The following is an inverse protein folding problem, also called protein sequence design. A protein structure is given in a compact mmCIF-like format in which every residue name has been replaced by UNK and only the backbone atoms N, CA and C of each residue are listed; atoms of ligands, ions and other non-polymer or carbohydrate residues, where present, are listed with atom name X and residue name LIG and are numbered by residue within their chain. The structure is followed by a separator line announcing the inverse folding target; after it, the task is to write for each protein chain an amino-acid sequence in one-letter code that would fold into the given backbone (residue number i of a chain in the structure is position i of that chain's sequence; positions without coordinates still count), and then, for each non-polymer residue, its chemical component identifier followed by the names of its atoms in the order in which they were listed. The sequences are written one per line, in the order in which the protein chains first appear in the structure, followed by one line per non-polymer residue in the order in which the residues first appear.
data_IF_841441192256
#
_entry.id   IF_841441192256
#
_cell.length_a   1.000
_cell.length_b   1.000
_cell.length_c   1.000
_cell.angle_alpha   90.00
_cell.angle_beta   90.00
_cell.angle_gamma   90.00
#
_symmetry.space_group_name_H-M   'P 1'
#
loop_
_entity.id
_entity.type
_entity.pdbx_description
1 polymer ?
#
# COMPACT_ATOMS: atom_id res chain seq x y z
N UNK A 1 -29.59 0.39 16.73
CA UNK A 1 -28.29 -0.04 17.39
C UNK A 1 -27.57 0.57 16.10
N UNK A 2 -26.82 1.53 16.31
CA UNK A 2 -25.82 2.24 15.64
C UNK A 2 -24.61 1.44 14.64
N UNK A 3 -24.75 0.98 13.65
CA UNK A 3 -23.77 0.49 13.13
C UNK A 3 -22.57 1.64 12.66
N UNK A 4 -21.55 1.60 13.79
CA UNK A 4 -19.81 2.56 13.44
C UNK A 4 -19.46 2.11 11.91
N UNK A 5 -20.49 2.83 10.97
CA UNK A 5 -19.66 2.76 9.81
C UNK A 5 -18.54 3.48 9.78
N UNK A 6 -17.62 3.35 9.87
CA UNK A 6 -16.11 3.69 9.87
C UNK A 6 -16.11 4.45 8.83
N UNK A 7 -16.04 5.91 8.95
CA UNK A 7 -16.01 7.34 8.54
C UNK A 7 -14.87 6.76 6.98
N UNK A 8 -14.95 6.71 5.58
CA UNK A 8 -14.25 6.75 4.64
C UNK A 8 -12.84 8.17 4.97
N UNK A 9 -11.75 7.45 4.96
CA UNK A 9 -10.46 8.42 4.87
C UNK A 9 -10.18 8.56 3.58
N UNK A 10 -9.62 9.62 3.79
CA UNK A 10 -8.59 10.05 2.19
C UNK A 10 -7.55 9.73 2.70
N UNK A 11 -6.97 9.61 1.29
CA UNK A 11 -5.87 9.13 0.69
C UNK A 11 -5.32 9.90 -0.51
N UNK A 12 -4.13 10.80 -0.19
CA UNK A 12 -3.71 10.82 -2.13
C UNK A 12 -2.49 10.47 -2.38
N UNK A 13 -2.52 9.73 -3.63
CA UNK A 13 -1.30 9.38 -4.18
C UNK A 13 -1.38 9.55 -5.96
N UNK A 14 -0.16 10.34 -5.92
CA UNK A 14 0.53 10.57 -7.45
C UNK A 14 -0.95 11.52 -8.14
N UNK A 15 -0.99 12.77 -7.33
CA UNK A 15 -2.12 13.74 -7.75
C UNK A 15 -3.78 13.15 -7.90
N UNK A 16 -3.72 11.45 -7.26
CA UNK A 16 -5.23 11.17 -7.07
C UNK A 16 -5.64 11.41 -5.71
N UNK A 17 -6.73 11.36 -5.38
CA UNK A 17 -7.44 11.17 -4.53
C UNK A 17 -8.41 9.83 -4.56
N UNK A 18 -8.01 9.29 -3.34
CA UNK A 18 -8.96 7.64 -2.62
C UNK A 18 -9.29 7.97 -1.54
N UNK A 19 -10.81 7.92 -1.29
CA UNK A 19 -11.34 7.24 0.13
C UNK A 19 -11.15 5.53 -0.01
N UNK A 20 -10.83 5.33 1.11
CA UNK A 20 -10.79 4.11 1.59
C UNK A 20 -11.16 3.48 3.28
N UNK A 21 -11.74 2.40 3.00
CA UNK A 21 -12.64 2.10 3.86
C UNK A 21 -11.82 0.86 4.56
N UNK A 22 -11.45 -0.02 5.66
CA UNK A 22 -11.84 -1.49 5.83
C UNK A 22 -12.85 -1.69 6.94
N UNK A 23 -13.58 -3.09 6.33
CA UNK A 23 -14.07 -3.65 6.56
C UNK A 23 -13.59 -5.06 7.06
N UNK A 24 -13.80 -5.60 8.79
CA UNK A 24 -13.98 -6.75 8.71
C UNK A 24 -15.38 -8.35 9.14
N UNK A 25 -14.82 -9.09 8.44
CA UNK A 25 -16.24 -9.51 8.02
C UNK A 25 -15.77 -11.15 9.09
N UNK A 26 -16.97 -11.80 8.94
CA UNK A 26 -16.24 -13.52 9.87
C UNK A 26 -17.75 -14.17 10.17
N UNK A 27 -18.13 -14.97 10.23
CA UNK A 27 -18.97 -16.19 9.72
C UNK A 27 -18.97 -16.51 11.19
N UNK A 28 -20.15 -16.78 12.18
CA UNK A 28 -20.36 -17.69 13.68
C UNK A 28 -20.15 -18.96 13.25
N UNK A 29 -19.42 -20.18 14.38
CA UNK A 29 -20.13 -21.68 14.42
C UNK A 29 -21.42 -21.44 14.75
N UNK A 30 -21.46 -23.24 15.50
CA UNK A 30 -22.69 -23.12 16.23
C UNK A 30 -22.34 -23.03 17.52
N UNK A 31 -21.52 -22.72 17.81
CA UNK A 31 -20.76 -21.76 19.78
C UNK A 31 -20.47 -20.63 19.39
N UNK A 32 -20.31 -19.76 18.58
CA UNK A 32 -20.93 -18.52 18.48
C UNK A 32 -19.17 -17.94 18.29
N UNK A 33 -18.63 -18.95 17.96
CA UNK A 33 -17.04 -18.35 17.64
C UNK A 33 -16.78 -17.58 16.20
N UNK A 34 -15.98 -16.47 16.30
CA UNK A 34 -15.78 -16.32 15.08
C UNK A 34 -14.51 -17.12 14.28
N UNK A 35 -15.44 -17.47 12.45
CA UNK A 35 -14.39 -18.41 11.91
C UNK A 35 -14.75 -17.62 10.31
N UNK A 36 -14.14 -18.28 9.77
CA UNK A 36 -13.70 -17.40 8.46
C UNK A 36 -13.73 -16.22 8.53
N UNK A 37 -12.46 -15.41 9.22
CA UNK A 37 -12.22 -14.09 9.49
C UNK A 37 -11.57 -13.35 7.97
N UNK A 38 -12.24 -12.17 7.75
CA UNK A 38 -11.66 -11.57 6.41
C UNK A 38 -11.45 -10.50 6.57
N UNK A 39 -10.73 -9.71 6.43
CA UNK A 39 -10.29 -8.61 6.26
C UNK A 39 -10.52 -7.66 5.23
N UNK A 40 -11.06 -6.96 4.73
CA UNK A 40 -11.36 -6.25 3.44
C UNK A 40 -11.10 -4.43 2.98
N UNK A 41 -10.23 -4.64 2.49
CA UNK A 41 -9.99 -2.71 2.00
C UNK A 41 -10.10 -2.36 0.90
N UNK A 42 -10.96 -1.24 0.82
CA UNK A 42 -12.03 -0.81 -0.43
C UNK A 42 -11.28 0.65 -0.73
N UNK A 43 -10.76 0.75 -1.73
CA UNK A 43 -10.20 2.30 -2.15
C UNK A 43 -11.08 2.10 -3.45
N UNK A 44 -11.88 3.63 -3.26
CA UNK A 44 -12.56 4.51 -4.19
C UNK A 44 -11.62 5.00 -4.92
N UNK A 45 -11.33 5.90 -6.37
CA UNK A 45 -11.44 6.80 -6.84
C UNK A 45 -11.99 7.85 -6.71
N UNK A 46 -11.42 9.22 -6.44
CA UNK A 46 -12.33 10.25 -6.26
C UNK A 46 -12.41 11.15 -7.62
N UNK A 47 -13.47 12.27 -8.23
CA UNK A 47 -14.29 12.03 -7.67
C UNK A 47 -15.30 10.72 -7.79
N UNK A 48 -16.26 10.66 -7.20
CA UNK A 48 -17.17 9.59 -7.42
C UNK A 48 -17.96 9.28 -8.48
N UNK A 49 -17.68 7.98 -8.99
CA UNK A 49 -18.22 7.61 -10.17
C UNK A 49 -17.35 7.66 -11.40
N UNK A 50 -15.91 8.38 -11.15
CA UNK A 50 -14.72 8.47 -12.43
C UNK A 50 -14.12 7.38 -12.59
N UNK A 51 -13.90 6.33 -11.46
CA UNK A 51 -13.29 4.84 -11.93
C UNK A 51 -14.04 3.89 -10.95
N UNK A 52 -13.42 2.61 -11.43
CA UNK A 52 -13.62 1.54 -10.37
C UNK A 52 -13.23 1.55 -9.25
N UNK A 53 -14.16 0.63 -8.25
CA UNK A 53 -13.12 0.35 -6.80
C UNK A 53 -12.88 -0.48 -7.00
N UNK A 54 -11.06 -0.45 -5.93
CA UNK A 54 -10.22 -2.10 -5.82
C UNK A 54 -10.88 -2.41 -4.48
N UNK A 55 -10.92 -3.56 -4.47
CA UNK A 55 -10.75 -4.55 -3.02
C UNK A 55 -9.83 -5.26 -3.05
N UNK A 56 -8.88 -5.14 -1.69
CA UNK A 56 -8.15 -6.09 -1.44
C UNK A 56 -8.77 -6.66 -0.41
N UNK A 57 -8.33 -8.22 -0.22
CA UNK A 57 -9.17 -8.90 0.83
C UNK A 57 -8.36 -10.00 1.36
N UNK A 58 -8.22 -9.78 2.47
CA UNK A 58 -7.17 -10.80 3.58
C UNK A 58 -7.97 -11.86 4.05
N UNK A 59 -8.13 -13.20 3.62
CA UNK A 59 -9.35 -14.20 4.02
C UNK A 59 -7.70 -15.04 5.05
N UNK A 60 -8.65 -15.20 6.08
CA UNK A 60 -8.00 -16.02 6.97
C UNK A 60 -7.35 -17.16 6.63
N UNK A 61 -6.41 -18.03 6.99
CA UNK A 61 -6.04 -19.53 6.25
C UNK A 61 -4.58 -20.00 7.04
N UNK A 62 -4.43 -21.17 6.74
CA UNK A 62 -2.88 -21.98 7.78
C UNK A 62 -1.71 -20.56 7.16
N UNK A 63 -0.86 -20.68 8.39
CA UNK A 63 0.09 -19.29 8.20
C UNK A 63 -0.37 -18.16 8.38
N UNK A 64 -1.36 -17.69 8.37
CA UNK A 64 -2.09 -16.45 7.69
C UNK A 64 -2.74 -15.74 8.87
N UNK A 65 -2.46 -14.39 9.33
CA UNK A 65 -3.03 -13.79 10.41
C UNK A 65 -4.08 -12.73 9.94
N UNK A 66 -5.03 -13.22 10.49
CA UNK A 66 -6.38 -12.00 10.66
C UNK A 66 -7.07 -11.96 11.74
N UNK A 67 -7.23 -10.32 12.48
CA UNK A 67 -7.77 -10.93 13.82
C UNK A 67 -8.81 -11.09 13.56
N UNK A 68 -9.13 -11.54 14.54
CA UNK A 68 -10.88 -11.77 15.15
C UNK A 68 -11.75 -10.91 15.92
N UNK A 69 -11.28 -9.47 15.68
CA UNK A 69 -12.19 -8.45 15.82
C UNK A 69 -11.91 -8.07 17.51
N UNK A 70 -10.85 -8.54 17.96
CA UNK A 70 -10.31 -8.33 19.25
C UNK A 70 -10.07 -6.89 19.07
N UNK A 71 -9.94 -6.08 20.15
CA UNK A 71 -9.57 -4.26 20.47
C UNK A 71 -8.11 -4.59 19.73
N UNK A 72 -7.15 -4.96 20.42
CA UNK A 72 -5.78 -5.30 19.92
C UNK A 72 -5.47 -6.01 18.68
N UNK A 73 -4.97 -5.63 18.34
CA UNK A 73 -4.51 -6.18 17.00
C UNK A 73 -5.60 -5.58 15.32
N UNK A 74 -6.29 -5.16 15.81
CA UNK A 74 -7.38 -4.40 14.77
C UNK A 74 -6.67 -3.80 13.58
N UNK A 75 -6.92 -4.46 12.59
CA UNK A 75 -6.31 -4.48 10.96
C UNK A 75 -5.17 -4.67 11.26
N UNK A 76 -4.40 -5.93 11.55
CA UNK A 76 -3.02 -6.30 11.62
C UNK A 76 -3.41 -7.19 10.69
N UNK A 77 -3.16 -7.51 9.47
CA UNK A 77 -2.90 -8.88 8.45
C UNK A 77 -1.45 -9.11 7.93
N UNK A 78 -1.18 -10.33 8.40
CA UNK A 78 0.14 -10.85 8.32
C UNK A 78 0.28 -12.46 7.92
N UNK A 79 1.48 -12.87 7.63
CA UNK A 79 2.15 -14.17 7.74
C UNK A 79 2.41 -14.42 9.70
N UNK A 80 2.03 -15.40 9.63
CA UNK A 80 2.39 -16.06 11.35
C UNK A 80 4.32 -15.73 11.55
N UNK A 81 5.10 -15.85 10.55
CA UNK A 81 6.41 -15.49 10.49
C UNK A 81 6.57 -15.05 9.24
N UNK A 82 6.81 -14.04 8.98
CA UNK A 82 7.30 -13.12 7.88
C UNK A 82 6.30 -11.78 7.48
N UNK A 83 6.00 -11.33 6.36
CA UNK A 83 5.42 -9.84 6.12
C UNK A 83 4.26 -9.46 6.71
N UNK A 84 3.97 -8.29 7.16
CA UNK A 84 2.85 -8.30 7.89
C UNK A 84 2.47 -6.41 7.74
N UNK A 85 1.25 -6.17 7.69
CA UNK A 85 0.60 -4.77 7.71
C UNK A 85 -0.62 -4.44 8.81
N UNK A 86 -0.18 -3.20 9.14
CA UNK A 86 -1.23 -2.24 9.64
C UNK A 86 -2.31 -1.75 8.63
N UNK A 87 -3.99 -2.34 8.70
CA UNK A 87 -4.59 -1.57 7.28
C UNK A 87 -5.26 -0.46 7.86
N UNK A 88 -4.94 -0.24 9.45
CA UNK A 88 -5.64 0.83 9.92
C UNK A 88 -4.11 2.45 9.39
N UNK A 89 -3.23 2.54 9.17
CA UNK A 89 -1.93 2.87 8.78
C UNK A 89 -2.36 3.29 7.68
N UNK A 90 -2.15 4.87 7.14
CA UNK A 90 -2.20 5.18 5.74
C UNK A 90 -1.15 4.59 4.99
N UNK A 91 0.10 4.72 5.59
CA UNK A 91 1.64 4.48 5.06
C UNK A 91 1.20 2.46 4.36
N UNK A 92 0.54 1.57 5.19
CA UNK A 92 0.06 0.46 4.59
C UNK A 92 -0.70 0.41 3.60
N UNK A 93 -1.88 1.63 3.71
CA UNK A 93 -2.73 1.36 2.34
C UNK A 93 -2.16 1.89 1.47
N UNK A 94 -1.43 3.08 1.28
CA UNK A 94 -0.58 3.72 0.06
C UNK A 94 0.60 2.40 -0.59
N UNK A 95 0.73 1.84 0.27
CA UNK A 95 1.92 0.24 -0.09
C UNK A 95 1.19 -0.06 -1.07
N UNK A 96 -0.26 -0.73 -0.57
CA UNK A 96 -1.09 -1.64 -1.34
C UNK A 96 -1.39 -0.88 -2.18
N UNK A 97 -1.64 0.07 -2.37
CA UNK A 97 -2.43 0.75 -3.39
C UNK A 97 -0.97 0.93 -4.66
N UNK A 98 -0.12 1.28 -4.52
CA UNK A 98 1.20 1.31 -5.27
C UNK A 98 1.46 -0.24 -5.76
N UNK A 99 1.42 -1.00 -5.17
CA UNK A 99 1.62 -2.82 -5.68
C UNK A 99 0.37 -3.02 -6.59
N UNK A 100 -0.60 -2.36 -6.51
CA UNK A 100 -1.89 -2.78 -7.17
C UNK A 100 -1.72 -2.06 -8.51
N UNK A 101 -1.02 -1.35 -8.60
CA UNK A 101 -0.92 -0.25 -9.37
C UNK A 101 0.15 -0.03 -10.74
N UNK A 102 1.01 -1.10 -9.75
CA UNK A 102 2.31 -1.66 -10.54
C UNK A 102 1.58 -3.10 -10.91
N UNK A 103 1.05 -3.60 -10.78
CA UNK A 103 0.28 -5.21 -11.23
C UNK A 103 -0.87 -4.89 -12.30
N UNK A 104 -0.89 -3.56 -12.64
CA UNK A 104 -1.91 -3.10 -13.93
C UNK A 104 -3.28 -2.92 -13.78
N UNK A 105 -3.75 -2.70 -12.14
CA UNK A 105 -4.98 -2.34 -11.52
C UNK A 105 -5.06 -0.85 -12.32
N UNK A 106 -6.41 -0.42 -12.74
CA UNK A 106 -6.15 0.91 -13.46
C UNK A 106 -7.87 1.70 -12.81
N UNK A 107 -7.26 2.41 -12.38
CA UNK A 107 -8.67 3.22 -11.34
C UNK A 107 -9.54 3.81 -12.52
N UNK A 108 -9.14 4.75 -13.83
CA UNK A 108 -10.05 4.95 -14.53
C UNK A 108 -10.91 4.17 -15.06
N UNK A 109 -10.61 2.58 -15.27
CA UNK A 109 -11.41 1.98 -15.62
C UNK A 109 -12.74 1.64 -14.31
N UNK A 110 -14.33 1.93 -15.15
CA UNK A 110 -14.98 1.90 -13.94
C UNK A 110 -15.96 0.36 -13.74
N UNK A 111 -15.20 -0.29 -13.74
CA UNK A 111 -14.87 -2.02 -13.06
C UNK A 111 -14.46 -1.82 -11.87
N UNK A 112 -15.49 -2.85 -10.69
CA UNK A 112 -14.82 -2.17 -9.32
C UNK A 112 -13.75 -4.42 -9.67
N UNK A 113 -12.74 -3.94 -9.47
CA UNK A 113 -11.97 -5.03 -9.36
C UNK A 113 -11.54 -5.61 -7.61
N UNK A 114 -11.55 -7.01 -7.72
CA UNK A 114 -11.24 -7.72 -6.34
C UNK A 114 -10.14 -8.04 -6.51
N UNK A 115 -8.71 -8.27 -4.93
CA UNK A 115 -7.60 -9.05 -5.26
C UNK A 115 -7.33 -9.69 -4.33
N UNK A 116 -6.78 -10.58 -4.23
CA UNK A 116 -6.13 -11.20 -3.16
C UNK A 116 -4.97 -10.59 -2.35
N UNK A 117 -5.48 -10.23 -1.02
CA UNK A 117 -4.02 -9.11 -0.42
C UNK A 117 -3.09 -9.86 -0.21
N UNK A 118 -3.05 -11.24 -0.40
CA UNK A 118 -1.75 -12.00 0.20
C UNK A 118 -0.75 -12.04 -0.95
N UNK A 119 -1.29 -11.82 -1.73
CA UNK A 119 -0.46 -11.51 -3.13
C UNK A 119 0.34 -10.49 -3.75
N UNK A 120 -0.17 -9.66 -2.74
CA UNK A 120 0.71 -7.79 -2.48
C UNK A 120 1.17 -8.08 -1.11
N UNK A 121 0.96 -8.61 -0.26
CA UNK A 121 1.55 -8.58 1.04
C UNK A 121 3.44 -8.26 0.89
N UNK A 122 3.83 -9.49 0.52
CA UNK A 122 5.14 -9.23 0.70
C UNK A 122 5.83 -7.82 -0.05
N UNK A 123 5.58 -7.33 -0.90
CA UNK A 123 6.04 -6.45 -2.01
C UNK A 123 5.44 -5.22 -0.95
N UNK A 124 4.07 -5.00 -0.30
CA UNK A 124 3.68 -3.87 0.24
C UNK A 124 4.39 -3.83 1.66
N UNK A 125 5.11 -5.07 2.59
CA UNK A 125 5.59 -5.04 3.53
C UNK A 125 6.78 -4.12 3.59
N UNK A 126 7.78 -4.92 1.90
CA UNK A 126 9.07 -4.25 1.75
C UNK A 126 9.27 -2.68 1.76
N UNK A 127 7.69 -2.34 1.08
CA UNK A 127 7.34 -0.72 0.60
C UNK A 127 7.43 -0.01 2.06
N UNK A 128 6.61 -0.27 2.44
CA UNK A 128 6.29 0.12 4.25
C UNK A 128 8.19 -0.01 4.89
N UNK A 129 8.84 -0.55 4.43
CA UNK A 129 9.95 -0.80 5.24
C UNK A 129 11.17 0.07 4.82
N UNK A 130 11.02 0.43 3.60
CA UNK A 130 11.46 1.63 2.93
C UNK A 130 12.51 1.19 2.08
N UNK A 131 12.69 -0.57 1.87
CA UNK A 131 13.52 -1.27 1.57
C UNK A 131 13.37 -0.98 -0.40
N UNK A 132 12.30 -0.47 -1.09
CA UNK A 132 12.05 -0.48 -2.05
C UNK A 132 12.19 1.27 -2.40
N UNK A 133 11.95 2.12 -1.82
CA UNK A 133 12.24 3.77 -1.38
C UNK A 133 13.88 4.35 -1.79
N UNK A 134 15.05 3.32 -1.10
CA UNK A 134 16.35 3.45 -0.97
C UNK A 134 17.34 2.80 -2.70
N UNK A 135 15.75 2.22 -3.37
CA UNK A 135 16.88 2.41 -4.68
C UNK A 135 16.38 3.55 -5.92
N UNK A 136 15.16 4.34 -5.58
CA UNK A 136 15.40 5.51 -5.94
C UNK A 136 15.78 7.01 -5.84
N UNK A 137 16.81 6.36 -4.35
CA UNK A 137 17.25 7.75 -3.84
C UNK A 137 18.71 7.56 -3.66
N UNK A 138 18.91 6.40 -4.35
CA UNK A 138 20.63 5.82 -4.97
C UNK A 138 20.65 6.49 -6.36
N UNK A 139 19.31 6.21 -7.06
CA UNK A 139 19.54 7.09 -8.90
C UNK A 139 19.56 8.45 -8.89
N UNK A 140 18.90 8.61 -8.03
CA UNK A 140 19.43 10.47 -7.84
C UNK A 140 20.99 11.07 -7.27
N UNK A 141 21.37 10.30 -6.67
CA UNK A 141 22.47 10.92 -5.93
C UNK A 141 23.54 10.65 -7.60
N UNK A 142 23.77 9.24 -7.98
CA UNK A 142 24.61 9.47 -9.14
C UNK A 142 24.52 10.76 -10.33
N UNK A 143 23.66 11.31 -10.75
CA UNK A 143 23.33 12.48 -11.82
C UNK A 143 24.38 13.62 -11.24
N UNK A 144 23.99 14.20 -9.99
CA UNK A 144 24.82 15.25 -9.21
C UNK A 144 26.50 14.89 -9.30
N UNK A 145 27.13 13.92 -9.24
CA UNK A 145 28.74 13.71 -9.24
C UNK A 145 29.40 13.79 -10.87
N UNK A 146 28.59 14.21 -11.95
CA UNK A 146 28.82 14.13 -13.14
C UNK A 146 29.04 15.62 -13.69
N UNK A 147 29.01 16.71 -12.77
CA UNK A 147 28.58 18.37 -13.16
C UNK A 147 30.08 18.70 -12.85
N UNK A 148 31.02 18.56 -12.06
CA UNK A 148 31.99 19.17 -11.76
C UNK A 148 33.57 18.56 -12.90
N UNK A 149 33.60 19.47 -13.67
CA UNK A 149 34.43 19.27 -15.09
C UNK A 149 35.00 20.31 -14.19
N UNK A 150 36.83 20.12 -14.17
CA UNK A 150 38.02 21.31 -14.03
C UNK A 150 38.05 22.02 -14.83
N UNK A 151 37.99 23.46 -15.50
CA UNK A 151 38.09 24.31 -16.12
C UNK A 151 39.36 23.96 -17.08
N UNK A 152 40.02 24.15 -18.43
CA UNK A 152 40.81 23.94 -18.54
C UNK A 152 41.91 25.05 -18.14
N UNK A 153 43.50 24.83 -17.48
CA UNK A 153 44.32 25.38 -17.49
C UNK A 153 44.74 26.76 -18.66
N UNK A 154 44.98 27.62 -18.24
CA UNK A 154 45.48 28.83 -19.42
C UNK A 154 46.63 28.31 -19.90
N UNK A 155 47.49 29.08 -21.12
CA UNK A 155 48.73 28.64 -21.76
C UNK A 155 49.43 29.44 -21.05
N UNK A 156 50.74 29.07 -20.84
CA UNK A 156 51.44 29.95 -20.10
C UNK A 156 52.41 30.88 -21.23
N UNK A 157 52.04 32.15 -20.57
CA UNK A 157 51.98 33.79 -21.61
C UNK A 157 54.22 33.33 -21.80
N UNK A 158 54.48 34.08 -23.14
CA UNK A 158 55.49 33.61 -23.41
C UNK A 158 56.35 34.88 -22.77
N UNK A 159 57.66 34.70 -22.36
CA UNK A 159 58.25 35.88 -21.92
C UNK A 159 59.27 35.78 -23.00
N UNK A 160 59.25 36.81 -23.47
CA UNK A 160 60.39 37.00 -24.86
C UNK A 160 61.74 37.45 -23.26
#
# INVERSE_FOLDING_TARGET
MSRNEKKPRRLIADGRVYMWTMRHHHRKDDGGRPVDCRQTLTLSPQPAGTGGTLRVVFASGPGRFVPGGAPLGSGDVGYIRGASLNLHQPGAVRALLDVALSRGWRPGERRAVEVDGWTLLEEADARTRGELAYTDATSSASAEASAMSPGPAGPPGSVM
#
